data_IF_748601439209
#
_entry.id   IF_748601439209
#
_cell.length_a   1.000
_cell.length_b   1.000
_cell.length_c   1.000
_cell.angle_alpha   90.00
_cell.angle_beta   90.00
_cell.angle_gamma   90.00
#
_symmetry.space_group_name_H-M   'P 1'
#
loop_
_entity.id
_entity.type
_entity.pdbx_description
1 polymer ?
#
# COMPACT_ATOMS: atom_id res chain seq x y z
N UNK A 1 9.00 -24.08 5.47
CA UNK A 1 8.57 -22.84 5.17
C UNK A 1 7.81 -21.77 4.58
N UNK A 2 7.76 -20.93 4.91
CA UNK A 2 5.94 -19.94 4.80
C UNK A 2 6.88 -18.34 3.95
N UNK A 3 6.82 -18.46 2.48
CA UNK A 3 6.79 -16.89 2.06
C UNK A 3 5.52 -16.18 1.83
N UNK A 4 5.77 -14.74 2.13
CA UNK A 4 4.18 -13.91 2.19
C UNK A 4 4.99 -12.99 0.62
N UNK A 5 4.45 -12.93 -0.16
CA UNK A 5 3.78 -12.01 -0.99
C UNK A 5 3.11 -10.82 -0.55
N UNK A 6 3.34 -9.90 -0.53
CA UNK A 6 1.78 -9.03 0.25
C UNK A 6 1.72 -7.68 -0.63
N UNK A 7 1.31 -7.26 -1.17
CA UNK A 7 0.71 -6.55 -2.85
C UNK A 7 -0.41 -5.79 -2.22
N UNK A 8 0.15 -4.43 -2.13
CA UNK A 8 -0.96 -3.40 -1.92
C UNK A 8 -1.29 -2.63 -3.29
N UNK A 9 -2.70 -1.94 -2.84
CA UNK A 9 -3.33 -1.09 -4.00
C UNK A 9 -3.08 0.49 -4.09
N UNK A 10 -1.86 0.66 -3.35
CA UNK A 10 -1.12 1.66 -3.18
C UNK A 10 -1.50 2.73 -2.18
N UNK A 11 -1.25 3.99 -1.49
CA UNK A 11 -2.09 4.91 -0.80
C UNK A 11 -1.11 5.48 -1.09
N UNK A 12 -1.78 6.84 -0.36
CA UNK A 12 -0.86 8.57 -0.61
C UNK A 12 -0.83 9.07 0.58
N UNK A 13 -0.17 9.99 0.79
CA UNK A 13 0.71 10.73 1.33
C UNK A 13 0.08 11.66 2.20
N UNK A 14 -1.62 11.53 3.17
CA UNK A 14 -2.07 12.71 3.65
C UNK A 14 -0.91 13.58 4.40
N UNK A 15 -1.20 15.16 4.24
CA UNK A 15 -0.67 16.02 5.33
C UNK A 15 -2.10 15.80 6.67
N UNK A 16 -1.58 15.71 7.58
CA UNK A 16 -2.04 15.44 9.18
C UNK A 16 -3.26 16.82 8.94
N UNK A 17 -4.73 15.63 8.88
CA UNK A 17 -6.30 16.49 8.76
C UNK A 17 -5.98 17.19 10.25
N UNK A 18 -6.25 18.63 10.80
CA UNK A 18 -6.16 19.09 11.46
C UNK A 18 -7.39 18.57 12.79
N UNK A 19 -7.13 17.75 13.68
CA UNK A 19 -7.65 16.87 14.47
C UNK A 19 -9.50 17.86 15.18
N UNK A 20 -10.47 17.69 14.26
CA UNK A 20 -10.96 18.48 15.12
C UNK A 20 -12.67 17.69 15.63
N UNK A 21 -12.38 17.95 17.02
CA UNK A 21 -13.38 16.93 17.85
C UNK A 21 -14.64 17.33 17.79
N UNK A 22 -15.23 17.94 16.54
CA UNK A 22 -16.99 18.06 16.18
C UNK A 22 -17.21 17.34 15.15
N UNK A 23 -16.64 16.69 14.61
CA UNK A 23 -17.28 16.09 13.36
C UNK A 23 -18.85 15.27 13.93
N UNK A 24 -19.82 15.73 13.48
CA UNK A 24 -21.52 15.01 13.64
C UNK A 24 -21.23 13.80 12.80
N UNK A 25 -22.05 12.96 13.19
CA UNK A 25 -22.88 11.44 12.47
C UNK A 25 -22.66 11.77 10.86
N UNK A 26 -23.68 12.77 10.44
CA UNK A 26 -23.83 13.28 9.20
C UNK A 26 -22.68 13.34 8.57
N UNK A 27 -21.48 14.31 9.26
CA UNK A 27 -20.19 14.50 8.26
C UNK A 27 -19.30 13.05 7.95
N UNK A 28 -19.32 12.27 8.95
CA UNK A 28 -18.81 11.13 8.93
C UNK A 28 -19.48 9.91 7.66
N UNK A 29 -20.80 9.86 7.59
CA UNK A 29 -21.30 9.64 6.35
C UNK A 29 -21.26 9.97 5.01
N UNK A 30 -20.75 11.29 5.38
CA UNK A 30 -21.07 12.15 3.90
C UNK A 30 -19.70 11.81 3.62
N UNK A 31 -18.80 12.48 4.84
CA UNK A 31 -17.16 12.30 4.29
C UNK A 31 -16.86 10.32 4.11
N UNK A 32 -17.19 9.47 3.44
CA UNK A 32 -17.43 8.07 3.46
C UNK A 32 -15.68 7.90 3.31
N UNK A 33 -15.25 8.57 1.88
CA UNK A 33 -13.51 8.06 1.65
C UNK A 33 -13.00 8.71 3.08
N UNK A 34 -13.05 9.45 3.81
CA UNK A 34 -12.63 9.70 4.99
C UNK A 34 -12.51 8.71 6.26
N UNK A 35 -13.69 8.20 6.26
CA UNK A 35 -13.42 6.87 7.16
C UNK A 35 -13.30 5.25 6.44
N UNK A 36 -13.52 5.21 5.52
CA UNK A 36 -13.43 3.64 4.63
C UNK A 36 -11.56 4.20 4.93
N UNK A 37 -11.18 5.40 4.22
CA UNK A 37 -9.32 5.60 4.47
C UNK A 37 -9.23 5.46 5.67
N UNK A 38 -9.67 5.51 7.21
CA UNK A 38 -8.95 5.91 8.33
C UNK A 38 -9.07 4.62 8.68
N UNK A 39 -10.21 3.35 8.13
CA UNK A 39 -10.56 2.33 8.46
C UNK A 39 -9.44 1.32 7.67
N UNK A 40 -8.97 1.67 6.29
CA UNK A 40 -8.29 0.66 5.43
C UNK A 40 -6.90 1.07 6.04
N UNK A 41 -6.40 2.21 5.71
CA UNK A 41 -4.63 3.00 6.39
C UNK A 41 -4.54 2.11 7.54
N UNK A 42 -5.51 2.01 9.07
CA UNK A 42 -4.96 0.98 9.87
C UNK A 42 -4.99 0.22 9.93
N UNK A 43 -5.99 -0.37 8.96
CA UNK A 43 -5.62 -1.88 8.59
C UNK A 43 -4.47 -2.59 7.78
N UNK A 44 -3.93 -1.62 6.85
CA UNK A 44 -2.64 -1.82 6.06
C UNK A 44 -1.44 -1.81 7.07
N UNK A 45 -1.28 -0.83 7.67
CA UNK A 45 -0.35 -0.33 8.93
C UNK A 45 -0.54 -1.71 9.58
N UNK A 46 -1.24 -2.39 10.20
CA UNK A 46 -1.23 -3.01 11.60
C UNK A 46 -0.89 -4.24 11.06
N UNK A 47 -1.83 -4.80 10.17
CA UNK A 47 -1.21 -5.86 8.92
C UNK A 47 -0.07 -6.05 9.17
N UNK A 48 0.75 -4.90 8.06
CA UNK A 48 2.44 -5.01 7.89
C UNK A 48 2.98 -5.06 8.92
N UNK A 49 2.46 -4.24 10.22
CA UNK A 49 3.21 -4.45 11.33
C UNK A 49 3.28 -5.81 12.25
N UNK A 50 2.24 -6.08 12.27
CA UNK A 50 2.01 -8.04 12.54
C UNK A 50 2.93 -8.72 11.61
N UNK A 51 2.30 -8.67 10.84
CA UNK A 51 3.47 -10.13 9.83
C UNK A 51 4.77 -9.83 9.60
N UNK A 52 5.18 -8.55 9.68
CA UNK A 52 6.87 -8.05 9.97
C UNK A 52 7.51 -8.38 11.00
N UNK A 53 6.82 -8.72 12.09
CA UNK A 53 6.99 -8.68 13.78
C UNK A 53 7.19 -10.62 13.50
N UNK A 54 6.57 -10.49 13.34
CA UNK A 54 5.92 -12.72 13.23
C UNK A 54 6.55 -13.31 12.20
N UNK A 55 7.29 -12.77 11.18
CA UNK A 55 7.99 -13.42 10.12
C UNK A 55 9.86 -12.63 10.28
N UNK A 56 10.07 -13.94 9.90
CA UNK A 56 11.59 -12.85 9.25
C UNK A 56 11.75 -12.07 8.37
N UNK A 57 12.61 -11.31 8.50
CA UNK A 57 12.60 -10.38 7.70
C UNK A 57 13.16 -10.83 5.88
N UNK A 58 13.55 -12.06 6.13
CA UNK A 58 13.47 -12.58 4.66
C UNK A 58 12.39 -13.51 4.27
N UNK A 59 10.94 -13.60 4.94
CA UNK A 59 9.81 -14.56 4.27
C UNK A 59 8.63 -13.81 4.37
N UNK A 60 8.64 -12.23 4.72
CA UNK A 60 7.62 -11.53 4.35
C UNK A 60 8.01 -10.02 3.49
N UNK A 61 7.10 -10.20 2.39
CA UNK A 61 7.73 -8.88 1.42
C UNK A 61 6.31 -8.38 1.68
N UNK A 62 6.50 -6.89 1.57
CA UNK A 62 5.55 -6.02 1.01
C UNK A 62 5.29 -5.21 0.13
N UNK A 63 5.13 -4.81 -1.27
CA UNK A 63 4.69 -3.76 -2.18
C UNK A 63 3.56 -3.34 -1.77
N UNK A 64 3.82 -1.89 -1.61
CA UNK A 64 3.01 -0.52 -1.37
C UNK A 64 3.76 0.60 -2.02
N UNK A 65 2.69 0.81 -2.99
CA UNK A 65 3.31 2.49 -3.62
C UNK A 65 2.74 3.47 -2.74
N UNK A 66 3.34 4.55 -2.76
CA UNK A 66 2.98 5.74 -1.97
C UNK A 66 3.10 6.67 -2.45
N UNK A 67 1.54 7.45 -3.27
CA UNK A 67 1.50 8.57 -4.10
C UNK A 67 1.41 10.14 -3.58
N UNK A 68 1.76 10.85 -4.10
CA UNK A 68 1.21 12.51 -4.22
C UNK A 68 0.26 13.00 -3.90
N UNK A 69 -0.84 12.36 -4.85
CA UNK A 69 -2.18 12.61 -4.56
C UNK A 69 -3.65 11.73 -4.66
N UNK A 70 -4.40 11.66 -4.04
CA UNK A 70 -5.49 11.02 -3.85
C UNK A 70 -5.94 10.08 -5.28
N UNK A 71 -6.00 8.90 -5.12
CA UNK A 71 -6.91 8.17 -6.47
C UNK A 71 -8.34 7.91 -5.80
N UNK A 72 -9.49 7.89 -6.21
CA UNK A 72 -10.30 7.07 -6.03
C UNK A 72 -10.61 5.55 -6.33
N UNK A 73 -10.77 4.86 -5.66
CA UNK A 73 -11.36 3.70 -6.25
C UNK A 73 -11.97 3.10 -7.41
N UNK A 74 -12.62 3.92 -7.47
CA UNK A 74 -13.44 3.94 -8.90
C UNK A 74 -13.54 4.67 -9.99
N UNK A 75 -12.37 5.28 -9.56
CA UNK A 75 -11.47 5.69 -10.63
C UNK A 75 -11.59 5.32 -11.87
N UNK A 76 -11.89 5.15 -13.51
CA UNK A 76 -11.63 4.28 -14.26
C UNK A 76 -11.17 5.25 -15.61
N UNK A 77 -10.70 6.43 -15.46
CA UNK A 77 -10.58 7.40 -16.59
C UNK A 77 -9.79 6.99 -17.08
N UNK A 78 -8.80 7.21 -18.40
CA UNK A 78 -8.07 6.71 -19.37
C UNK A 78 -6.90 6.68 -18.66
N UNK A 79 -7.01 8.85 -18.30
CA UNK A 79 -5.30 9.42 -18.14
C UNK A 79 -5.15 8.69 -16.50
N UNK A 80 -6.28 8.28 -15.57
CA UNK A 80 -5.77 7.59 -13.74
C UNK A 80 -5.41 6.37 -14.04
N UNK A 81 -5.79 5.61 -15.48
CA UNK A 81 -4.87 4.31 -15.79
C UNK A 81 -3.72 4.84 -15.72
N UNK A 82 -3.39 5.24 -16.79
CA UNK A 82 -2.17 5.50 -17.22
C UNK A 82 -1.37 5.92 -16.54
N UNK A 83 -1.62 6.95 -15.74
CA UNK A 83 -1.23 7.44 -13.92
C UNK A 83 -0.66 6.13 -13.10
N UNK A 84 -1.21 5.74 -12.84
CA UNK A 84 -1.51 4.40 -12.12
C UNK A 84 -0.43 3.39 -12.90
N UNK A 85 -0.49 3.15 -14.17
CA UNK A 85 0.67 2.19 -14.27
C UNK A 85 1.96 2.65 -14.15
N UNK A 86 2.03 3.85 -14.93
CA UNK A 86 3.75 4.59 -14.89
C UNK A 86 4.06 4.82 -13.54
N UNK A 87 2.72 4.81 -12.09
CA UNK A 87 3.37 4.38 -10.88
C UNK A 87 3.93 3.82 -10.11
N UNK A 88 3.44 2.01 -10.87
CA UNK A 88 3.81 1.03 -10.97
C UNK A 88 4.87 0.57 -11.49
N UNK A 89 5.27 1.01 -12.73
CA UNK A 89 6.77 1.09 -13.16
C UNK A 89 7.79 1.81 -12.20
N UNK A 90 7.20 2.86 -11.72
CA UNK A 90 8.68 4.10 -11.40
C UNK A 90 8.78 3.13 -9.99
N UNK A 91 7.66 2.71 -9.18
CA UNK A 91 7.87 1.55 -7.79
C UNK A 91 8.80 0.57 -8.26
N UNK A 92 8.33 -0.21 -9.20
CA UNK A 92 9.52 -1.20 -9.40
C UNK A 92 10.77 -1.36 -9.19
N UNK A 93 11.25 0.23 -10.48
CA UNK A 93 12.46 0.37 -10.95
C UNK A 93 13.05 1.48 -9.68
N UNK A 94 12.08 1.45 -8.42
CA UNK A 94 12.89 2.21 -7.26
C UNK A 94 13.35 0.55 -6.46
N UNK A 95 12.21 -0.77 -6.66
CA UNK A 95 12.76 -1.83 -5.42
C UNK A 95 13.99 -2.52 -6.14
N UNK A 96 14.17 -2.49 -7.63
CA UNK A 96 15.16 -2.99 -7.88
C UNK A 96 16.64 -1.99 -7.45
N UNK A 97 16.84 -0.54 -7.95
CA UNK A 97 17.35 -0.12 -6.79
C UNK A 97 18.06 -0.22 -5.41
N UNK A 98 16.51 -0.14 -4.36
CA UNK A 98 16.95 -0.60 -2.71
C UNK A 98 17.19 -1.60 -2.58
N UNK A 99 16.58 -3.01 -3.47
CA UNK A 99 16.54 -3.91 -3.23
C UNK A 99 16.82 -4.97 -4.20
N UNK A 100 18.16 -5.22 -4.50
CA UNK A 100 18.47 -5.40 -5.70
C UNK A 100 18.88 -6.94 -5.88
N UNK A 101 18.06 -7.64 -4.90
CA UNK A 101 18.23 -8.91 -4.50
C UNK A 101 17.43 -9.76 -3.48
N UNK A 102 16.43 -9.29 -2.99
CA UNK A 102 15.57 -9.90 -2.37
C UNK A 102 14.02 -10.49 -3.26
N UNK A 103 14.01 -9.84 -4.15
CA UNK A 103 12.91 -10.51 -5.47
C UNK A 103 13.53 -11.82 -6.06
N UNK A 104 14.90 -11.52 -6.44
CA UNK A 104 15.74 -12.70 -6.73
C UNK A 104 15.86 -13.46 -5.79
N UNK A 105 15.91 -14.00 -4.91
CA UNK A 105 16.13 -14.26 -3.90
C UNK A 105 14.48 -15.32 -3.33
N UNK A 106 13.34 -14.71 -3.59
CA UNK A 106 11.75 -15.20 -3.67
C UNK A 106 11.64 -15.80 -5.11
N UNK A 107 11.96 -15.58 -6.07
CA UNK A 107 12.20 -16.39 -7.35
C UNK A 107 13.11 -17.58 -7.09
N UNK A 108 14.42 -17.85 -6.66
CA UNK A 108 14.99 -18.80 -6.25
C UNK A 108 14.43 -19.63 -5.62
N UNK A 109 14.16 -19.45 -4.13
CA UNK A 109 13.28 -20.28 -3.46
C UNK A 109 11.85 -20.71 -4.09
N UNK A 110 10.80 -20.11 -4.33
CA UNK A 110 9.69 -20.42 -4.98
C UNK A 110 10.03 -21.82 -6.75
N UNK A 111 11.14 -21.44 -7.16
CA UNK A 111 11.43 -22.23 -8.12
C UNK A 111 12.46 -23.67 -7.40
N UNK A 112 12.41 -24.19 -6.27
CA UNK A 112 13.51 -24.92 -5.76
C UNK A 112 12.52 -25.43 -4.36
N UNK A 113 11.45 -24.81 -4.55
CA UNK A 113 10.20 -25.52 -3.50
C UNK A 113 9.23 -26.34 -4.30
#
# INVERSE_FOLDING_TARGET
NIFVLSLGTGDYIQEPSPVNAHWDLLHYITHHDAIVKVLLDSQQHNVDYHMSTLMNDNHYYRWQAWFEESIKLDSCEPDILENLENIAYEYWEEMELYDNNRLNRLIERLRYE
#
